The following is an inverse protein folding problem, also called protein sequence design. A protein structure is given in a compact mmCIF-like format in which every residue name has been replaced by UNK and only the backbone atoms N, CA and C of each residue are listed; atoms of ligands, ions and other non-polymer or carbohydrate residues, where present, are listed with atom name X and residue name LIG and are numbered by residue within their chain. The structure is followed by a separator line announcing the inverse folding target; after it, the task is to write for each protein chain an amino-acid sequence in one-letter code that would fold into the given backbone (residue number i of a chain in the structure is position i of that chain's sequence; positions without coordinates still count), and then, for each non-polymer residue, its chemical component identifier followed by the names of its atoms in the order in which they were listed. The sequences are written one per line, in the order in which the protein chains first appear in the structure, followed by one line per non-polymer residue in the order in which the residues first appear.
data_IF_557389876119
#
_entry.id   IF_557389876119
#
_cell.length_a   1.000
_cell.length_b   1.000
_cell.length_c   1.000
_cell.angle_alpha   90.00
_cell.angle_beta   90.00
_cell.angle_gamma   90.00
#
_symmetry.space_group_name_H-M   'P 1'
#
loop_
_entity.id
_entity.type
_entity.pdbx_description
1 polymer ?
#
# COMPACT_ATOMS: atom_id res chain seq x y z
N UNK A 1 20.84 4.07 -19.01
CA UNK A 1 19.98 2.87 -17.96
C UNK A 1 18.88 3.41 -18.13
N UNK A 2 18.03 2.55 -18.80
CA UNK A 2 16.74 2.53 -19.27
C UNK A 2 16.25 2.50 -17.85
N UNK A 3 15.23 3.60 -17.43
CA UNK A 3 14.31 3.46 -16.29
C UNK A 3 13.22 2.61 -16.92
N UNK A 4 12.96 1.77 -16.38
CA UNK A 4 11.54 1.23 -17.02
C UNK A 4 10.30 2.01 -16.42
N UNK A 5 9.73 2.24 -17.34
CA UNK A 5 8.79 3.43 -17.11
C UNK A 5 7.76 2.55 -16.27
N UNK A 6 7.94 3.36 -14.74
CA UNK A 6 7.23 2.65 -13.92
C UNK A 6 5.52 2.96 -13.92
N UNK A 7 5.05 2.23 -13.50
CA UNK A 7 3.65 1.59 -13.66
C UNK A 7 2.81 0.58 -13.20
N UNK A 8 2.05 1.18 -12.56
CA UNK A 8 0.84 0.35 -11.88
C UNK A 8 -0.76 0.71 -11.32
N UNK A 9 -1.39 -0.49 -11.21
CA UNK A 9 -2.97 0.15 -11.22
C UNK A 9 -3.23 -0.69 -10.03
N UNK A 10 -2.49 -1.43 -9.19
CA UNK A 10 -2.95 -2.42 -7.93
C UNK A 10 -1.89 -2.11 -6.78
N UNK A 11 -2.02 -1.16 -5.88
CA UNK A 11 -1.29 -1.17 -4.91
C UNK A 11 -1.93 -1.90 -3.73
N UNK A 12 -0.73 -2.64 -3.07
CA UNK A 12 -0.92 -3.56 -1.83
C UNK A 12 -0.01 -3.50 -0.67
N UNK A 13 -0.66 -2.97 0.22
CA UNK A 13 0.07 -3.20 1.46
C UNK A 13 -0.05 -4.11 2.30
N UNK A 14 1.40 -4.80 2.78
CA UNK A 14 1.91 -6.01 3.77
C UNK A 14 1.62 -5.36 5.38
N UNK A 15 1.18 -5.54 6.62
CA UNK A 15 1.50 -5.08 7.88
C UNK A 15 1.71 -6.72 8.39
N UNK A 16 3.10 -6.74 9.16
CA UNK A 16 3.06 -7.36 9.92
C UNK A 16 3.47 -6.82 11.16
N UNK A 17 2.56 -7.49 12.18
CA UNK A 17 2.32 -6.94 13.58
C UNK A 17 3.39 -8.01 14.17
N UNK A 18 3.68 -7.18 15.40
CA UNK A 18 4.56 -8.23 16.39
C UNK A 18 4.67 -9.71 16.81
N UNK A 19 3.31 -10.08 16.89
CA UNK A 19 2.67 -11.25 17.06
C UNK A 19 2.95 -12.13 15.87
N UNK A 20 4.06 -11.21 14.68
CA UNK A 20 3.88 -12.46 13.49
C UNK A 20 3.11 -12.41 12.55
N UNK A 21 1.38 -11.83 13.02
CA UNK A 21 0.54 -11.92 12.10
C UNK A 21 0.76 -11.12 11.29
N UNK A 22 0.35 -11.48 9.65
CA UNK A 22 0.51 -11.05 8.33
C UNK A 22 -1.00 -10.15 7.62
N UNK A 23 -1.39 -9.10 7.43
CA UNK A 23 -2.58 -8.76 6.78
C UNK A 23 -2.19 -8.41 5.78
N UNK A 24 -3.04 -8.71 4.51
CA UNK A 24 -2.53 -7.69 3.21
C UNK A 24 -4.01 -7.07 2.85
N UNK A 25 -3.34 -5.43 2.58
CA UNK A 25 -4.86 -4.90 1.62
C UNK A 25 -4.24 -4.59 0.55
N UNK A 26 -5.41 -4.40 -0.48
CA UNK A 26 -5.24 -4.40 -1.79
C UNK A 26 -6.10 -3.28 -2.49
N UNK A 27 -5.55 -2.72 -3.18
CA UNK A 27 -6.55 -1.31 -3.83
C UNK A 27 -6.43 -1.51 -5.51
N UNK A 28 -7.27 -1.71 -6.40
CA UNK A 28 -6.68 -1.38 -7.91
C UNK A 28 -7.85 -0.22 -8.21
N UNK A 29 -7.02 0.80 -8.73
CA UNK A 29 -7.15 2.52 -9.12
C UNK A 29 -7.61 2.53 -10.88
N UNK A 30 -8.71 2.95 -11.07
CA UNK A 30 -9.09 3.45 -12.38
C UNK A 30 -8.38 4.19 -13.20
N UNK A 31 -7.27 4.95 -12.52
CA UNK A 31 -5.86 5.45 -13.03
C UNK A 31 -5.03 4.85 -12.34
N UNK A 32 -3.59 4.70 -13.69
CA UNK A 32 -2.69 4.15 -13.26
C UNK A 32 -1.43 4.98 -12.31
N UNK A 33 -0.93 4.10 -11.32
CA UNK A 33 -0.23 4.87 -10.60
C UNK A 33 1.59 5.43 -11.24
N UNK A 34 2.32 6.27 -11.21
CA UNK A 34 3.09 6.48 -12.18
C UNK A 34 4.65 7.13 -11.03
N UNK A 35 4.26 7.33 -10.51
CA UNK A 35 5.35 7.67 -9.72
C UNK A 35 5.28 7.39 -8.10
N UNK A 36 6.15 7.83 -7.11
CA UNK A 36 6.49 7.22 -6.17
C UNK A 36 5.18 8.60 -4.72
N UNK A 37 5.31 9.42 -5.32
CA UNK A 37 4.37 10.32 -4.91
C UNK A 37 2.78 10.39 -4.94
N UNK A 38 2.47 9.60 -6.07
CA UNK A 38 0.80 9.20 -6.06
C UNK A 38 0.47 7.57 -5.21
N UNK A 39 2.06 6.47 -5.54
CA UNK A 39 2.09 6.02 -4.94
C UNK A 39 1.90 5.87 -3.17
N UNK A 40 2.46 6.89 -2.62
CA UNK A 40 2.89 7.16 -1.25
C UNK A 40 1.28 8.02 -0.69
N UNK A 41 0.87 8.87 -1.38
CA UNK A 41 -0.83 9.32 -1.19
C UNK A 41 -1.91 8.28 -0.91
N UNK A 42 -2.00 7.50 -1.29
CA UNK A 42 -2.90 6.38 -2.41
C UNK A 42 -2.39 5.17 -0.88
N UNK A 43 -1.21 4.89 -0.65
CA UNK A 43 -0.86 4.31 0.55
C UNK A 43 -0.97 4.87 2.09
N UNK A 44 -1.39 6.11 2.39
CA UNK A 44 -1.29 6.70 3.46
C UNK A 44 -3.08 6.67 3.39
N UNK A 45 -3.52 6.74 2.36
CA UNK A 45 -4.93 6.72 2.66
C UNK A 45 -5.92 5.20 2.68
N UNK A 46 -4.77 3.91 2.38
CA UNK A 46 -5.22 2.86 3.07
C UNK A 46 -4.98 2.70 3.82
N UNK A 47 -3.62 2.89 4.96
CA UNK A 47 -3.72 2.97 6.19
C UNK A 47 -4.40 3.48 6.96
N UNK A 48 -4.90 4.94 6.60
CA UNK A 48 -6.33 4.84 7.56
C UNK A 48 -7.26 4.51 7.59
N UNK A 49 -7.70 3.66 6.78
CA UNK A 49 -8.85 2.50 6.62
C UNK A 49 -8.54 1.26 7.49
N UNK A 50 -7.16 1.21 7.68
CA UNK A 50 -6.72 -0.05 8.29
C UNK A 50 -7.09 0.19 9.75
N UNK A 51 -7.89 -0.41 10.34
CA UNK A 51 -7.80 -0.70 12.48
C UNK A 51 -6.99 -1.23 12.92
N UNK A 52 -6.08 -0.23 13.10
CA UNK A 52 -4.89 -0.60 14.22
C UNK A 52 -5.18 -0.33 15.99
N UNK A 53 -6.61 -0.98 16.02
CA UNK A 53 -6.58 -0.34 17.27
C UNK A 53 -6.72 -2.48 18.07
N UNK A 54 -6.74 -2.41 19.13
CA UNK A 54 -6.01 -3.93 19.87
C UNK A 54 -5.26 -5.08 18.83
N UNK A 55 -4.51 -4.30 17.63
CA UNK A 55 -3.38 -5.30 17.34
C UNK A 55 -1.92 -4.86 18.43
N UNK A 56 -1.11 -5.97 18.34
CA UNK A 56 0.04 -5.54 19.17
C UNK A 56 1.05 -4.99 18.23
N UNK A 57 1.83 -3.45 18.26
CA UNK A 57 2.06 -2.77 17.65
C UNK A 57 4.08 -3.64 18.09
#
# INVERSE_FOLDING_TARGET
MNEEKFYGKTLTIKLKYADFKIITRSKTLPQKITGFEQLWSYAREMMKQIDLSGQPV
#
